data_IF_807390281148
#
_entry.id   IF_807390281148
#
_cell.length_a   1.000
_cell.length_b   1.000
_cell.length_c   1.000
_cell.angle_alpha   90.00
_cell.angle_beta   90.00
_cell.angle_gamma   90.00
#
_symmetry.space_group_name_H-M   'P 1'
#
loop_
_entity.id
_entity.type
_entity.pdbx_description
1 polymer ?
#
# COMPACT_ATOMS: atom_id res chain seq x y z
N UNK A 1 4.53 -19.83 -12.99
CA UNK A 1 4.02 -19.69 -13.69
C UNK A 1 2.66 -18.53 -13.53
N UNK A 2 2.89 -17.38 -13.70
CA UNK A 2 2.19 -16.02 -13.86
C UNK A 2 0.91 -16.29 -13.45
N UNK A 3 -0.07 -16.76 -12.58
CA UNK A 3 -1.41 -16.96 -12.22
C UNK A 3 -2.33 -15.85 -13.45
N UNK A 4 -3.43 -16.78 -14.45
CA UNK A 4 -4.22 -16.64 -15.39
C UNK A 4 -4.86 -14.65 -14.40
N UNK A 5 -5.23 -15.22 -13.37
CA UNK A 5 -5.66 -13.99 -12.68
C UNK A 5 -5.57 -12.62 -12.80
N UNK A 6 -4.05 -12.51 -12.41
CA UNK A 6 -3.13 -11.83 -11.69
C UNK A 6 -2.75 -11.07 -13.58
N UNK A 7 -2.48 -11.58 -14.39
CA UNK A 7 -2.45 -11.74 -15.96
C UNK A 7 -3.72 -10.42 -16.27
N UNK A 8 -5.15 -10.93 -16.19
CA UNK A 8 -6.33 -10.34 -16.25
C UNK A 8 -6.33 -8.90 -15.83
N UNK A 9 -5.65 -8.78 -13.94
CA UNK A 9 -5.76 -7.84 -13.54
C UNK A 9 -5.04 -6.96 -13.99
N UNK A 10 -4.07 -7.52 -14.54
CA UNK A 10 -3.40 -5.69 -14.87
C UNK A 10 -3.56 -5.86 -16.56
N UNK A 11 -4.01 -6.19 -17.30
CA UNK A 11 -4.47 -6.04 -18.37
C UNK A 11 -5.65 -5.01 -18.73
N UNK A 12 -6.97 -5.97 -17.77
CA UNK A 12 -8.11 -4.98 -17.46
C UNK A 12 -7.84 -3.41 -16.43
N UNK A 13 -6.78 -3.53 -16.66
CA UNK A 13 -6.33 -1.95 -15.74
C UNK A 13 -5.37 -0.98 -16.29
N UNK A 14 -4.78 -1.69 -17.00
CA UNK A 14 -4.09 -0.80 -18.56
C UNK A 14 -4.50 0.48 -18.45
N UNK A 15 -5.72 0.95 -18.42
CA UNK A 15 -5.73 2.72 -18.94
C UNK A 15 -6.11 3.04 -17.59
N UNK A 16 -6.25 2.58 -16.87
CA UNK A 16 -6.37 3.10 -15.04
C UNK A 16 -5.38 3.00 -14.93
N UNK A 17 -3.86 2.35 -15.03
CA UNK A 17 -2.54 2.60 -14.38
C UNK A 17 -2.23 3.77 -15.39
N UNK A 18 -2.68 3.33 -17.01
CA UNK A 18 -1.69 4.87 -17.54
C UNK A 18 -2.22 6.24 -17.23
N UNK A 19 -3.29 6.28 -16.44
CA UNK A 19 -3.68 7.47 -15.77
C UNK A 19 -3.37 7.93 -13.58
N UNK A 20 -3.46 6.67 -13.50
CA UNK A 20 -2.56 6.49 -12.14
C UNK A 20 -1.33 6.57 -11.64
N UNK A 21 -0.78 6.29 -12.29
CA UNK A 21 1.14 6.08 -12.15
C UNK A 21 1.72 7.26 -12.37
N UNK A 22 1.02 8.05 -13.63
CA UNK A 22 1.62 9.45 -13.95
C UNK A 22 0.94 10.52 -12.60
N UNK A 23 0.00 10.40 -12.06
CA UNK A 23 -0.84 11.07 -10.90
C UNK A 23 0.04 11.24 -9.75
N UNK A 24 0.35 9.70 -9.61
CA UNK A 24 1.03 9.16 -8.36
C UNK A 24 2.47 10.16 -8.18
N UNK A 25 3.14 9.40 -8.96
CA UNK A 25 4.37 10.36 -9.50
C UNK A 25 4.41 11.79 -9.64
N UNK A 26 3.31 12.32 -10.23
CA UNK A 26 3.15 14.25 -10.05
C UNK A 26 3.08 14.31 -8.38
N UNK A 27 2.07 13.49 -7.24
CA UNK A 27 1.66 13.96 -6.10
C UNK A 27 2.82 13.71 -5.23
N UNK A 28 4.07 12.83 -5.74
CA UNK A 28 5.44 12.48 -4.96
C UNK A 28 6.28 13.53 -5.33
N UNK A 29 6.52 14.51 -6.25
CA UNK A 29 7.12 14.87 -6.92
C UNK A 29 7.04 16.55 -6.14
N UNK A 30 5.39 16.75 -5.97
CA UNK A 30 5.07 17.95 -5.12
C UNK A 30 4.22 17.80 -3.41
N UNK A 31 5.20 17.40 -2.86
CA UNK A 31 4.15 17.01 -1.91
C UNK A 31 3.89 18.25 -1.49
N UNK A 32 4.70 19.33 -1.51
CA UNK A 32 3.54 20.72 -0.81
C UNK A 32 2.03 20.89 -1.19
N UNK A 33 1.43 20.38 -2.50
CA UNK A 33 0.43 20.71 -3.29
C UNK A 33 -0.72 19.95 -2.42
N UNK A 34 0.00 18.57 -1.79
CA UNK A 34 -1.17 17.63 -0.96
C UNK A 34 -1.03 16.98 -0.29
N UNK A 35 -1.85 17.20 1.00
CA UNK A 35 -2.30 16.29 2.22
C UNK A 35 -1.86 15.02 2.04
N UNK A 36 -1.37 13.88 3.48
CA UNK A 36 -1.24 12.69 3.15
C UNK A 36 -2.34 12.18 3.42
N UNK A 37 -3.37 12.59 4.06
CA UNK A 37 -5.04 12.50 3.13
C UNK A 37 -5.27 11.84 1.88
N UNK A 38 -4.78 13.23 1.32
CA UNK A 38 -5.07 13.18 -0.18
C UNK A 38 -3.90 11.87 -1.12
N UNK A 39 -3.35 12.13 -0.44
CA UNK A 39 -2.04 11.13 -1.19
C UNK A 39 -2.60 9.64 -0.88
N UNK A 40 -3.09 9.36 0.41
CA UNK A 40 -3.75 8.31 1.53
C UNK A 40 -4.57 7.45 0.04
N UNK A 41 -5.70 8.52 0.86
CA UNK A 41 -6.78 8.64 -0.25
C UNK A 41 -7.04 7.53 -1.82
N UNK A 42 -5.90 8.42 -2.38
CA UNK A 42 -5.50 8.44 -3.90
C UNK A 42 -4.85 6.75 -4.02
N UNK A 43 -3.34 6.57 -2.67
CA UNK A 43 -3.27 4.89 -2.89
C UNK A 43 -4.50 4.05 -2.81
N UNK A 44 -5.61 4.54 -2.34
CA UNK A 44 -6.56 3.49 -1.88
C UNK A 44 -7.59 3.29 -2.53
N UNK A 45 -7.48 4.27 -3.70
CA UNK A 45 -8.44 4.39 -5.05
C UNK A 45 -7.66 3.43 -6.03
N UNK A 46 -6.53 3.16 -6.31
CA UNK A 46 -5.31 2.41 -6.62
C UNK A 46 -5.67 0.91 -6.00
N UNK A 47 -5.51 0.74 -5.00
CA UNK A 47 -5.87 -0.90 -4.43
C UNK A 47 -7.01 -1.26 -4.55
N UNK A 48 -8.05 0.03 -4.13
CA UNK A 48 -9.28 -0.59 -4.67
C UNK A 48 -10.20 -0.77 -5.84
N UNK A 49 -9.43 0.00 -6.85
CA UNK A 49 -9.66 -0.38 -7.99
C UNK A 49 -9.19 -2.09 -8.43
N UNK A 50 -7.45 -2.60 -8.11
CA UNK A 50 -6.60 -3.43 -8.55
C UNK A 50 -8.08 -4.61 -7.37
N UNK A 51 -8.01 -4.26 -6.28
CA UNK A 51 -9.38 -5.04 -5.67
C UNK A 51 -10.63 -5.61 -5.86
N UNK A 52 -11.36 -4.58 -7.07
CA UNK A 52 -12.31 -5.17 -7.46
C UNK A 52 -12.17 -5.81 -8.91
N UNK A 53 -10.93 -5.60 -9.21
CA UNK A 53 -10.61 -6.13 -11.04
C UNK A 53 -10.34 -7.66 -10.44
N UNK A 54 -9.34 -7.89 -9.12
CA UNK A 54 -9.50 -9.55 -9.41
C UNK A 54 -10.57 -9.55 -7.76
N UNK A 55 -11.61 -9.40 -7.90
CA UNK A 55 -12.99 -10.31 -7.81
C UNK A 55 -12.67 -10.71 -6.24
N UNK A 56 -12.00 -9.65 -5.22
CA UNK A 56 -11.45 -10.37 -3.68
C UNK A 56 -12.54 -9.64 -3.14
N UNK A 57 -13.10 -10.04 -2.46
CA UNK A 57 -13.82 -9.64 -0.92
C UNK A 57 -12.79 -9.77 0.04
N UNK A 58 -13.25 -8.60 1.24
CA UNK A 58 -12.39 -8.52 2.09
C UNK A 58 -13.89 -8.50 3.26
N UNK A 59 -13.36 -9.58 4.23
CA UNK A 59 -14.33 -9.18 5.48
C UNK A 59 -13.14 -8.77 6.48
N UNK A 60 -14.37 -7.63 7.22
CA UNK A 60 -13.67 -7.60 8.23
C UNK A 60 -14.22 -7.82 9.66
N UNK A 61 -13.35 -8.47 10.94
CA UNK A 61 -13.88 -8.59 12.02
C UNK A 61 -13.22 -7.46 12.94
N UNK A 62 -13.92 -7.02 14.00
CA UNK A 62 -12.94 -6.86 15.31
C UNK A 62 -12.14 -5.07 15.05
N UNK A 63 -12.93 -4.03 13.97
CA UNK A 63 -12.51 -3.15 13.42
C UNK A 63 -13.21 -2.24 14.63
N UNK A 64 -13.51 -1.90 15.26
CA UNK A 64 -14.12 -1.61 16.69
C UNK A 64 -13.06 -1.78 18.41
N UNK A 65 -11.84 -2.56 17.46
CA UNK A 65 -11.01 -2.74 18.39
C UNK A 65 -9.44 -2.05 18.43
N UNK A 66 -9.67 -1.50 17.27
CA UNK A 66 -8.42 -0.32 16.60
C UNK A 66 -8.82 0.47 17.81
N UNK A 67 -7.61 1.34 18.28
CA UNK A 67 -7.65 2.91 18.74
C UNK A 67 -8.25 4.08 17.94
N UNK A 68 -9.02 5.07 18.48
CA UNK A 68 -9.29 6.07 17.35
C UNK A 68 -8.38 7.40 18.37
N UNK A 69 -7.98 7.81 19.39
CA UNK A 69 -7.72 8.47 20.17
C UNK A 69 -5.76 8.28 20.30
N UNK A 70 -5.49 7.70 19.39
CA UNK A 70 -3.55 7.31 19.60
C UNK A 70 -3.20 7.00 18.71
N UNK A 71 -1.86 6.77 18.15
CA UNK A 71 -1.10 6.32 17.50
C UNK A 71 -0.84 5.01 17.93
N UNK A 72 -0.63 4.15 17.13
CA UNK A 72 -0.55 2.19 17.35
C UNK A 72 0.21 1.49 16.23
N UNK A 73 0.95 0.86 16.50
CA UNK A 73 1.60 -0.20 15.40
C UNK A 73 0.90 -1.37 15.62
N UNK A 74 0.38 -2.07 14.31
CA UNK A 74 0.11 -3.12 13.74
C UNK A 74 0.76 -3.88 13.46
N UNK A 75 0.86 -5.02 13.73
CA UNK A 75 1.52 -6.42 13.58
C UNK A 75 0.27 -7.84 12.70
N UNK A 76 0.65 -7.62 11.55
CA UNK A 76 -0.31 -8.68 10.85
C UNK A 76 0.41 -9.79 10.65
N UNK A 77 -0.03 -11.37 10.59
CA UNK A 77 0.26 -12.40 10.24
C UNK A 77 0.31 -12.08 8.75
N UNK A 78 1.58 -12.48 7.98
CA UNK A 78 1.30 -12.05 6.68
C UNK A 78 1.11 -14.33 5.64
N UNK A 79 0.56 -13.98 5.37
CA UNK A 79 0.35 -14.97 4.33
C UNK A 79 0.08 -14.93 2.49
N UNK A 80 -0.37 -13.97 2.52
CA UNK A 80 -0.89 -13.95 1.34
C UNK A 80 -0.60 -12.38 0.41
N UNK A 81 -0.38 -12.05 -1.13
CA UNK A 81 0.72 -10.74 -1.80
C UNK A 81 -0.76 -10.04 -1.49
N UNK A 82 -2.09 -10.19 -0.73
CA UNK A 82 -3.06 -9.14 -0.96
C UNK A 82 -3.50 -9.26 0.93
N UNK A 83 -3.03 -9.61 1.81
CA UNK A 83 -3.04 -9.40 2.97
C UNK A 83 -2.84 -7.96 3.39
N UNK A 84 -1.34 -7.32 3.45
CA UNK A 84 -1.87 -5.91 3.13
C UNK A 84 -2.74 -4.79 2.53
N UNK A 85 -2.96 -5.19 1.80
CA UNK A 85 -4.22 -4.80 0.53
C UNK A 85 -5.18 -4.51 1.31
N UNK A 86 -5.64 -5.90 2.03
CA UNK A 86 -6.90 -5.82 2.98
C UNK A 86 -6.73 -5.03 3.87
N UNK A 87 -5.61 -4.89 4.38
CA UNK A 87 -5.56 -4.25 6.14
C UNK A 87 -5.76 -2.55 5.40
N UNK A 88 -4.95 -2.36 4.46
CA UNK A 88 -4.92 -0.73 4.15
C UNK A 88 -6.35 -0.38 3.98
N UNK A 89 -7.20 -1.31 2.72
CA UNK A 89 -8.63 -1.03 2.70
C UNK A 89 -9.67 -0.93 3.55
N UNK A 90 -9.40 -2.10 5.26
CA UNK A 90 -10.32 -1.70 5.87
C UNK A 90 -9.89 -0.22 6.80
N UNK A 91 -8.81 0.43 6.75
CA UNK A 91 -8.65 1.51 7.85
C UNK A 91 -9.47 2.65 6.90
N UNK A 92 -9.90 3.78 7.97
CA UNK A 92 -10.45 4.83 7.62
C UNK A 92 -9.81 6.12 7.88
N UNK A 93 -8.12 5.80 8.47
CA UNK A 93 -7.14 7.08 8.01
C UNK A 93 -5.67 6.50 7.63
N UNK A 94 -5.03 7.62 7.07
CA UNK A 94 -3.57 7.29 6.72
C UNK A 94 -3.17 6.31 7.64
N UNK A 95 -2.23 5.70 7.22
CA UNK A 95 -1.10 4.37 7.42
C UNK A 95 -0.11 4.10 7.12
N UNK A 96 1.45 4.15 7.33
CA UNK A 96 2.12 3.88 6.75
C UNK A 96 2.35 2.43 6.80
N UNK A 97 2.59 1.34 6.21
CA UNK A 97 3.46 0.86 5.93
C UNK A 97 4.87 -0.05 5.85
N UNK A 98 5.48 -0.71 6.15
CA UNK A 98 6.54 -1.54 6.19
C UNK A 98 7.13 -2.74 5.09
N UNK A 99 7.52 -2.30 3.97
CA UNK A 99 8.20 -2.68 3.35
C UNK A 99 9.11 -3.51 2.67
N UNK A 100 8.96 -4.49 2.62
CA UNK A 100 10.29 -5.52 1.69
C UNK A 100 11.24 -4.30 0.25
N UNK A 101 12.50 -4.04 0.28
CA UNK A 101 12.87 -3.07 -0.70
C UNK A 101 12.43 -3.67 -2.04
N UNK A 102 12.84 -4.96 -2.02
CA UNK A 102 12.47 -5.94 -3.34
C UNK A 102 10.83 -5.36 -4.10
N UNK A 103 10.12 -5.36 -2.70
CA UNK A 103 8.81 -5.64 -3.27
C UNK A 103 8.30 -4.30 -3.50
N UNK A 104 9.02 -2.98 -2.49
CA UNK A 104 8.66 -1.53 -2.57
C UNK A 104 9.06 -0.91 -3.62
N UNK A 105 10.22 -1.64 -4.43
CA UNK A 105 10.98 -1.23 -5.73
C UNK A 105 9.86 -1.60 -6.93
N UNK A 106 9.23 -2.70 -6.54
CA UNK A 106 7.91 -2.96 -8.40
C UNK A 106 7.60 -1.91 -8.28
N UNK A 107 7.03 -1.94 -9.85
CA UNK A 107 5.73 -1.24 -10.36
C UNK A 107 4.43 -1.24 -10.15
N UNK A 108 4.02 -0.06 -9.76
CA UNK A 108 2.73 0.53 -9.12
C UNK A 108 3.24 0.18 -7.41
N UNK A 109 4.00 -0.53 -6.81
CA UNK A 109 3.83 -0.71 -5.51
C UNK A 109 4.99 0.26 -4.47
N UNK A 110 5.83 0.79 -5.78
CA UNK A 110 6.64 1.65 -5.12
C UNK A 110 5.55 3.26 -5.26
N UNK A 111 4.47 3.29 -6.34
CA UNK A 111 4.10 4.73 -6.25
C UNK A 111 2.87 4.32 -4.54
N UNK A 112 2.24 3.56 -4.83
CA UNK A 112 1.57 3.41 -3.31
C UNK A 112 2.06 3.37 -2.04
N UNK A 113 3.64 2.47 -1.97
CA UNK A 113 4.23 2.62 -1.02
C UNK A 113 4.41 4.05 -0.63
N UNK A 114 5.22 5.28 -1.68
CA UNK A 114 5.21 6.19 -1.23
C UNK A 114 4.47 7.15 -1.32
N UNK A 115 3.24 7.02 -1.64
CA UNK A 115 1.93 7.91 -1.11
C UNK A 115 1.09 7.83 0.35
N UNK A 116 2.10 6.19 0.99
CA UNK A 116 1.17 6.28 1.82
C UNK A 116 2.46 6.11 3.00
N UNK A 117 3.55 7.07 2.58
CA UNK A 117 4.30 7.01 3.36
C UNK A 117 5.31 5.98 4.42
N UNK A 118 4.97 4.69 3.22
CA UNK A 118 5.67 3.29 3.22
C UNK A 118 7.10 3.45 3.30
N UNK A 119 7.54 2.66 4.29
CA UNK A 119 8.61 2.52 4.44
C UNK A 119 9.99 1.63 3.93
N UNK A 120 10.66 1.51 3.55
CA UNK A 120 11.22 -0.20 2.60
C UNK A 120 12.65 -0.37 3.57
N UNK A 121 12.44 -1.64 3.90
CA UNK A 121 13.41 -2.33 4.78
C UNK A 121 14.17 -3.22 3.95
N UNK A 122 15.52 -3.22 3.62
CA UNK A 122 16.31 -4.34 3.38
C UNK A 122 16.38 -5.13 4.49
N UNK A 123 15.80 -6.42 3.87
CA UNK A 123 15.89 -7.77 4.92
C UNK A 123 17.61 -8.47 4.85
N UNK A 124 18.35 -8.29 3.79
CA UNK A 124 19.16 -8.96 3.75
C UNK A 124 20.65 -8.04 4.88
N UNK A 125 19.79 -6.83 5.05
CA UNK A 125 21.04 -5.44 5.93
C UNK A 125 20.42 -5.61 7.53
N UNK A 126 21.07 -6.70 8.42
CA UNK A 126 20.18 -6.33 9.75
C UNK A 126 20.56 -5.63 10.37
N UNK A 127 21.78 -4.60 10.02
CA UNK A 127 21.80 -3.03 10.82
C UNK A 127 20.81 -2.11 10.27
N UNK A 128 20.66 -2.44 9.27
CA UNK A 128 19.31 -1.04 8.79
C UNK A 128 17.93 -1.59 9.10
N UNK A 129 17.61 -2.92 9.78
CA UNK A 129 16.46 -3.09 10.67
C UNK A 129 16.63 -2.39 11.79
N UNK A 130 18.09 -2.32 12.71
CA UNK A 130 18.25 -2.40 13.71
C UNK A 130 17.85 -0.37 14.32
N UNK A 131 18.56 -0.05 12.78
CA UNK A 131 18.36 1.48 12.72
C UNK A 131 17.44 2.08 12.68
N UNK A 132 16.07 1.50 12.25
CA UNK A 132 14.51 1.94 12.09
C UNK A 132 13.77 1.83 13.00
N UNK A 133 14.29 1.01 14.44
CA UNK A 133 13.67 0.94 15.57
C UNK A 133 14.05 2.70 16.42
N UNK A 134 15.02 3.38 16.04
CA UNK A 134 15.74 3.89 17.03
C UNK A 134 15.57 5.32 16.67
N UNK A 135 14.91 5.86 15.23
CA UNK A 135 14.63 7.10 15.12
C UNK A 135 12.79 7.41 15.49
#
# INVERSE_FOLDING_TARGET
>A
MLNLRFKWVVISSLFYVMYAVPKAEYMLRHPEKYTDEEKFAFAMKIVGHMKKRARTETLVYGAENIPDDQGYIMYGNHQGKYDALGILLSLDRPCGVLWEKKQASRFLSRQVCGLINGVAIDLTDIRAVSYTHLT
#
